data_IF_381882351152
#
_entry.id   IF_381882351152
#
_cell.length_a   1.000
_cell.length_b   1.000
_cell.length_c   1.000
_cell.angle_alpha   90.00
_cell.angle_beta   90.00
_cell.angle_gamma   90.00
#
_symmetry.space_group_name_H-M   'P 1'
#
loop_
_entity.id
_entity.type
_entity.pdbx_description
1 polymer ?
#
# COMPACT_ATOMS: atom_id res chain seq x y z
N UNK A 1 -0.42 -29.88 7.99
CA UNK A 1 -0.72 -28.89 7.44
C UNK A 1 0.06 -29.19 6.03
N UNK A 2 -0.83 -28.70 5.36
CA UNK A 2 -0.89 -28.58 3.99
C UNK A 2 -1.00 -27.19 3.48
N UNK A 3 0.03 -27.06 3.35
CA UNK A 3 -0.02 -25.50 2.25
C UNK A 3 -0.58 -25.32 1.05
N UNK A 4 -1.58 -24.60 1.17
CA UNK A 4 -3.06 -24.04 -0.41
C UNK A 4 -1.71 -24.31 -1.48
N UNK A 5 -1.62 -25.31 -2.12
CA UNK A 5 -0.72 -25.10 -3.42
C UNK A 5 -1.38 -23.77 -3.96
N UNK A 6 -0.05 -22.94 -4.63
CA UNK A 6 -0.23 -22.47 -5.39
C UNK A 6 -1.13 -23.05 -7.03
N UNK A 7 -1.10 -21.67 -7.70
CA UNK A 7 -1.02 -21.87 -9.14
C UNK A 7 0.20 -22.75 -9.65
N UNK A 8 -0.32 -23.67 -10.29
CA UNK A 8 0.97 -24.87 -10.61
C UNK A 8 1.89 -24.55 -11.60
N UNK A 9 3.17 -24.11 -11.28
CA UNK A 9 4.11 -23.43 -11.68
C UNK A 9 4.36 -22.30 -11.78
N UNK A 10 3.42 -21.37 -11.47
CA UNK A 10 3.84 -20.30 -10.72
C UNK A 10 4.92 -19.70 -10.55
N UNK A 11 5.64 -18.91 -10.79
CA UNK A 11 7.24 -18.10 -10.34
C UNK A 11 8.25 -19.59 -10.55
N UNK A 12 7.93 -20.17 -11.84
CA UNK A 12 9.08 -21.46 -11.48
C UNK A 12 9.79 -20.82 -12.79
N UNK A 13 9.12 -20.31 -13.70
CA UNK A 13 10.56 -19.33 -14.95
C UNK A 13 10.26 -17.99 -15.40
N UNK A 14 10.69 -17.64 -16.22
CA UNK A 14 10.50 -16.55 -17.04
C UNK A 14 8.87 -16.20 -17.88
N UNK A 15 8.92 -17.56 -18.17
CA UNK A 15 7.40 -18.07 -18.78
C UNK A 15 6.28 -18.64 -17.84
N UNK A 16 6.73 -18.76 -16.64
CA UNK A 16 5.22 -18.87 -15.79
C UNK A 16 5.66 -17.67 -14.47
N UNK A 17 5.73 -16.33 -14.83
CA UNK A 17 6.03 -15.27 -14.07
C UNK A 17 5.09 -15.20 -12.79
N UNK A 18 5.37 -14.89 -11.62
CA UNK A 18 4.36 -14.73 -10.52
C UNK A 18 3.19 -13.51 -11.10
N UNK A 19 1.93 -13.38 -11.04
CA UNK A 19 0.84 -12.09 -12.15
C UNK A 19 0.92 -11.46 -10.19
N UNK A 20 0.96 -10.29 -10.28
CA UNK A 20 0.41 -9.40 -8.83
C UNK A 20 -1.13 -8.83 -9.98
N UNK A 21 -2.30 -9.43 -9.39
CA UNK A 21 -3.38 -8.71 -9.87
C UNK A 21 -3.41 -7.32 -8.58
N UNK A 22 -4.37 -6.10 -9.04
CA UNK A 22 -4.70 -5.15 -8.39
C UNK A 22 -3.61 -3.99 -8.93
N UNK A 23 -2.54 -3.78 -8.51
CA UNK A 23 -1.34 -3.35 -9.00
C UNK A 23 -1.03 -2.79 -10.02
N UNK A 24 -0.26 -1.44 -10.46
CA UNK A 24 0.52 -1.02 -11.40
C UNK A 24 1.76 -1.14 -10.95
N UNK A 25 2.99 -1.05 -12.16
CA UNK A 25 4.11 -1.46 -11.74
C UNK A 25 4.89 -0.54 -11.18
N UNK A 26 4.47 0.57 -11.33
CA UNK A 26 5.22 1.80 -10.23
C UNK A 26 4.87 1.97 -8.93
N UNK A 27 3.57 1.59 -8.70
CA UNK A 27 2.90 1.05 -7.46
C UNK A 27 3.61 0.13 -6.76
N UNK A 28 3.90 -0.71 -7.14
CA UNK A 28 4.68 -1.73 -6.67
C UNK A 28 5.90 -1.29 -6.68
N UNK A 29 6.90 -0.55 -7.31
CA UNK A 29 8.41 -0.10 -7.21
C UNK A 29 7.79 0.78 -6.07
N UNK A 30 7.57 1.77 -5.97
CA UNK A 30 7.41 2.21 -4.69
C UNK A 30 6.77 1.71 -3.37
N UNK A 31 6.33 0.97 -3.42
CA UNK A 31 6.55 -0.34 -2.33
C UNK A 31 8.14 -1.55 -1.79
N UNK A 32 8.06 -1.65 -3.01
CA UNK A 32 9.50 -2.56 -2.96
C UNK A 32 10.34 -1.66 -2.63
N UNK A 33 10.96 0.00 -2.78
CA UNK A 33 11.88 1.04 -2.43
C UNK A 33 11.47 1.50 -1.51
N UNK A 34 10.85 1.06 -0.60
CA UNK A 34 10.19 1.66 0.69
C UNK A 34 10.89 0.27 1.87
N UNK A 35 10.07 -1.18 1.46
CA UNK A 35 10.95 -2.27 2.02
C UNK A 35 11.98 -1.87 1.98
N UNK A 36 12.82 -2.05 1.06
CA UNK A 36 14.40 -2.47 0.99
C UNK A 36 15.14 -1.29 1.45
N UNK A 37 14.39 0.04 1.32
CA UNK A 37 15.11 1.41 2.12
C UNK A 37 15.02 2.61 3.02
N UNK A 38 13.79 1.77 4.07
CA UNK A 38 13.54 2.35 5.13
C UNK A 38 14.37 2.89 6.50
N UNK A 39 15.66 2.24 5.83
CA UNK A 39 16.85 3.50 6.49
C UNK A 39 17.76 4.48 5.50
N UNK A 40 17.21 4.79 4.71
CA UNK A 40 17.55 6.09 3.38
C UNK A 40 16.14 7.44 3.84
N UNK A 41 17.23 8.26 4.09
CA UNK A 41 16.52 9.30 4.83
C UNK A 41 15.45 10.01 4.04
N UNK A 42 15.19 9.50 2.55
CA UNK A 42 14.20 10.00 1.77
C UNK A 42 12.78 9.60 2.09
N UNK A 43 11.96 10.71 3.26
CA UNK A 43 10.67 10.60 3.64
C UNK A 43 9.73 10.51 2.19
N UNK A 44 8.98 9.71 1.74
CA UNK A 44 8.13 9.07 0.76
C UNK A 44 6.94 10.51 0.26
N UNK A 45 7.28 10.96 -0.76
CA UNK A 45 5.64 11.98 -1.10
C UNK A 45 4.72 11.50 -1.28
N UNK A 46 3.54 12.21 -1.06
CA UNK A 46 2.00 11.76 -1.27
C UNK A 46 2.08 10.86 -2.19
N UNK A 47 2.10 10.74 -3.73
CA UNK A 47 1.85 9.66 -4.26
C UNK A 47 2.81 8.09 -4.37
N UNK A 48 3.79 8.25 -3.48
CA UNK A 48 4.59 7.05 -3.05
C UNK A 48 3.92 6.43 -1.67
N UNK A 49 3.23 7.51 -0.42
CA UNK A 49 2.80 7.00 0.11
C UNK A 49 1.02 6.48 0.36
N UNK A 50 0.61 6.74 -0.86
CA UNK A 50 -0.86 6.04 -1.63
C UNK A 50 -0.66 5.00 -2.30
N UNK A 51 0.38 4.80 -2.99
CA UNK A 51 1.08 3.54 -3.92
C UNK A 51 0.98 2.71 -2.75
N UNK A 52 2.45 2.75 -1.31
CA UNK A 52 2.55 1.77 -0.69
C UNK A 52 1.19 1.60 0.58
N UNK A 53 0.13 2.64 0.61
CA UNK A 53 -0.93 2.22 1.61
C UNK A 53 -1.69 1.22 0.98
N UNK A 54 -2.16 1.22 -0.76
CA UNK A 54 -2.73 0.27 -1.45
C UNK A 54 -2.40 -1.09 -1.58
N UNK A 55 -1.14 -0.92 -1.71
CA UNK A 55 -0.43 -2.33 -1.54
C UNK A 55 -0.35 -3.09 -0.06
N UNK A 56 -0.38 -2.27 1.32
CA UNK A 56 -0.54 -2.91 2.41
C UNK A 56 -1.92 -2.95 2.62
N UNK A 57 -2.76 -2.49 1.62
CA UNK A 57 -4.37 -3.25 2.06
C UNK A 57 -4.32 -4.15 1.39
N UNK A 58 -3.93 -3.94 -0.01
CA UNK A 58 -4.14 -5.48 -0.97
C UNK A 58 -3.46 -6.70 0.04
N UNK A 59 -2.32 -6.75 0.38
CA UNK A 59 -1.76 -7.85 1.02
C UNK A 59 -1.75 -7.57 2.77
N UNK A 60 -3.02 -6.80 3.54
CA UNK A 60 -3.44 -7.00 4.95
C UNK A 60 -1.92 -6.43 5.61
N UNK A 61 -1.21 -6.02 5.33
CA UNK A 61 0.14 -5.65 6.41
C UNK A 61 -0.18 -4.26 7.04
N UNK A 62 -1.43 -5.24 8.52
CA UNK A 62 -1.44 -3.85 9.38
C UNK A 62 -0.64 -2.87 10.05
N UNK A 63 0.61 -3.40 10.40
CA UNK A 63 0.96 -2.38 11.11
C UNK A 63 1.05 -1.28 10.55
N UNK A 64 2.05 -1.70 9.08
CA UNK A 64 2.48 -0.55 8.51
C UNK A 64 1.27 0.51 7.50
N UNK A 65 0.01 -0.43 7.06
CA UNK A 65 -1.07 0.72 6.95
C UNK A 65 -0.94 1.69 8.04
N UNK A 66 -1.57 1.90 9.29
CA UNK A 66 -1.38 3.08 10.34
C UNK A 66 0.30 3.98 10.09
N UNK A 67 1.26 3.13 9.69
CA UNK A 67 2.42 4.17 9.59
C UNK A 67 2.60 4.84 8.03
N UNK A 68 1.84 4.17 7.00
CA UNK A 68 1.71 5.22 6.19
C UNK A 68 0.20 6.34 6.14
N UNK A 69 -0.61 5.77 6.62
CA UNK A 69 -1.66 6.80 7.12
C UNK A 69 -1.15 7.68 7.39
N UNK A 70 -0.07 8.07 9.07
CA UNK A 70 0.55 8.78 9.89
C UNK A 70 1.17 9.87 9.38
N UNK A 71 1.62 9.22 8.17
CA UNK A 71 2.97 9.60 6.84
C UNK A 71 1.92 10.52 6.49
N UNK A 72 0.80 10.33 5.81
CA UNK A 72 -0.11 11.16 5.02
C UNK A 72 -0.51 11.78 5.71
N UNK A 73 -0.82 11.95 7.00
CA UNK A 73 -1.40 13.30 7.98
C UNK A 73 -0.40 14.15 7.74
N UNK A 74 0.82 13.75 7.80
CA UNK A 74 2.07 15.03 8.53
C UNK A 74 2.21 15.78 7.09
N UNK A 75 1.63 15.63 5.60
CA UNK A 75 2.28 16.06 4.56
C UNK A 75 0.72 17.25 4.33
N UNK A 76 -0.35 17.41 5.15
CA UNK A 76 -0.93 18.18 4.71
C UNK A 76 -2.00 18.10 4.34
N UNK A 77 -2.19 17.08 3.33
CA UNK A 77 -3.50 16.54 2.47
C UNK A 77 -4.86 17.33 2.18
N UNK A 78 -4.97 18.55 1.44
CA UNK A 78 -6.36 18.84 0.96
C UNK A 78 -7.46 18.09 1.32
N UNK A 79 -8.59 18.72 2.32
CA UNK A 79 -9.50 18.48 3.17
C UNK A 79 -10.52 17.19 1.88
N UNK A 80 -10.70 17.31 0.71
CA UNK A 80 -11.13 16.26 -0.53
C UNK A 80 -10.48 15.29 -1.03
N UNK A 81 -9.32 15.49 -1.09
CA UNK A 81 -8.12 14.05 -0.98
C UNK A 81 -8.10 13.19 0.46
N UNK A 82 -8.30 13.72 1.28
CA UNK A 82 -7.86 13.07 2.15
C UNK A 82 -9.58 12.61 2.98
N UNK A 83 -10.82 12.50 2.16
CA UNK A 83 -11.78 12.56 1.81
C UNK A 83 -12.18 10.73 1.62
N UNK A 84 -11.53 11.21 -0.15
CA UNK A 84 -11.24 10.19 -0.90
C UNK A 84 -10.57 8.94 -0.28
N UNK A 85 -9.72 9.11 0.24
CA UNK A 85 -8.10 8.48 0.38
C UNK A 85 -9.01 7.83 2.09
N UNK A 86 -9.85 8.25 2.79
CA UNK A 86 -10.97 7.87 4.00
C UNK A 86 -11.92 6.82 3.45
N UNK A 87 -12.44 6.89 2.80
CA UNK A 87 -13.10 6.30 2.02
C UNK A 87 -12.82 5.32 0.80
N UNK A 88 -12.06 5.41 0.66
CA UNK A 88 -11.38 3.65 -0.30
C UNK A 88 -9.97 3.03 0.62
N UNK A 89 -9.80 3.40 1.77
CA UNK A 89 -8.95 2.78 2.50
C UNK A 89 -9.50 2.34 3.96
N UNK A 90 -10.83 2.79 3.70
CA UNK A 90 -12.00 2.84 5.36
C UNK A 90 -10.96 3.61 6.09
N UNK A 91 -10.40 4.33 6.55
CA UNK A 91 -9.73 4.99 7.17
C UNK A 91 -10.84 6.19 8.82
N UNK A 92 -11.30 5.54 9.38
CA UNK A 92 -12.57 6.17 9.91
C UNK A 92 -12.37 7.29 10.69
N UNK A 93 -10.84 7.09 11.29
CA UNK A 93 -10.56 8.54 11.99
C UNK A 93 -10.20 9.70 11.30
N UNK A 94 -10.48 9.60 9.69
CA UNK A 94 -10.14 10.73 8.87
C UNK A 94 -12.03 11.53 8.66
N UNK A 95 -12.79 9.87 8.70
CA UNK A 95 -14.21 10.51 9.15
C UNK A 95 -14.80 11.01 10.09
N UNK A 96 -15.01 12.50 10.23
CA UNK A 96 -15.55 13.21 11.38
C UNK A 96 -17.36 12.36 11.00
N UNK A 97 -17.51 12.05 12.70
CA UNK A 97 -18.72 12.05 12.81
C UNK A 97 -19.79 12.82 12.17
N UNK A 98 -20.97 12.52 11.63
CA UNK A 98 -21.95 13.56 11.39
C UNK A 98 -22.43 14.04 12.24
N UNK A 99 -22.30 15.15 12.94
CA UNK A 99 -23.29 15.66 13.70
C UNK A 99 -24.94 15.77 13.55
#
# INVERSE_FOLDING_TARGET
LTLPSGVEHDGADDDHPILIEGIACDEFEHFVSWIYHVAESQQPGVSSLVAILKVLHLWMIENSINWAINHLEQLGLPPAHKLELACMYTIPQWIAPAM
#
